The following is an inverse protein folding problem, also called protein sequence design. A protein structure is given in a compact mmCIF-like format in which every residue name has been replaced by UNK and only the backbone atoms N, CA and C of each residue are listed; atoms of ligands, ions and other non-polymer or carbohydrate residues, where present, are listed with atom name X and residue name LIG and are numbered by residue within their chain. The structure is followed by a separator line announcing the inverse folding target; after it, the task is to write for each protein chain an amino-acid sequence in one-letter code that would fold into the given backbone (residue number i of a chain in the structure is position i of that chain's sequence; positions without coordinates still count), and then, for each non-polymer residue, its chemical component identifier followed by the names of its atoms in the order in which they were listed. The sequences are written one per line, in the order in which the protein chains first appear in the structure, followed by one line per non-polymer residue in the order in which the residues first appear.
data_IF_003967864206
#
_entry.id   IF_003967864206
#
_cell.length_a   1.000
_cell.length_b   1.000
_cell.length_c   1.000
_cell.angle_alpha   90.00
_cell.angle_beta   90.00
_cell.angle_gamma   90.00
#
_symmetry.space_group_name_H-M   'P 1'
#
loop_
_entity.id
_entity.type
_entity.pdbx_description
1 polymer ?
#
# COMPACT_ATOMS: atom_id res chain seq x y z
N UNK A 1 9.86 -1.34 19.19
CA UNK A 1 10.91 -0.88 19.00
C UNK A 1 11.51 -2.16 19.08
N UNK A 2 12.83 -2.41 18.02
CA UNK A 2 13.49 -3.34 17.57
C UNK A 2 14.73 -3.33 17.82
N UNK A 3 15.58 -3.92 18.64
CA UNK A 3 17.39 -3.34 19.04
C UNK A 3 17.93 -4.79 18.27
N UNK A 4 18.94 -4.31 17.17
CA UNK A 4 19.65 -5.49 16.30
C UNK A 4 20.90 -5.47 16.75
N UNK A 5 20.97 -4.73 17.85
CA UNK A 5 22.79 -4.19 18.15
C UNK A 5 22.93 -2.63 17.48
N UNK A 6 23.74 -2.51 16.31
CA UNK A 6 24.17 -1.91 16.17
C UNK A 6 23.04 -0.52 15.15
N UNK A 7 21.50 -1.29 14.88
CA UNK A 7 20.78 -0.80 14.82
C UNK A 7 19.53 -0.64 15.32
N UNK A 8 18.91 0.27 15.39
CA UNK A 8 17.14 0.28 16.25
C UNK A 8 16.25 0.32 15.06
N UNK A 9 15.34 -0.59 15.10
CA UNK A 9 13.80 -0.38 14.15
C UNK A 9 12.76 0.13 15.00
N UNK A 10 12.23 0.98 14.44
CA UNK A 10 11.06 1.16 15.32
C UNK A 10 9.65 1.21 14.48
N UNK A 11 9.18 0.09 14.82
CA UNK A 11 7.91 -0.35 14.17
C UNK A 11 6.48 0.54 14.20
N UNK A 12 5.60 0.64 13.26
CA UNK A 12 4.78 1.61 13.13
C UNK A 12 3.66 0.63 12.45
N UNK A 13 2.77 0.93 13.48
CA UNK A 13 1.34 -0.06 12.71
C UNK A 13 0.95 0.09 11.14
N UNK A 14 0.60 -0.65 10.57
CA UNK A 14 0.27 -0.54 9.01
C UNK A 14 -0.66 -1.32 8.30
N UNK A 15 -2.26 -1.45 9.21
CA UNK A 15 -3.01 -2.61 8.76
C UNK A 15 -4.30 -2.12 7.73
N UNK A 16 -3.46 -2.86 6.80
CA UNK A 16 -4.19 -3.20 5.40
C UNK A 16 -4.66 -4.32 4.95
N UNK A 17 -3.59 -4.52 3.70
CA UNK A 17 -3.06 -5.46 3.03
C UNK A 17 -3.12 -6.95 4.20
N UNK A 18 -3.21 -7.03 5.45
CA UNK A 18 -3.31 -7.41 6.63
C UNK A 18 -3.68 -7.20 8.04
N UNK A 19 -4.38 -7.11 8.76
CA UNK A 19 -4.48 -7.12 9.90
C UNK A 19 -3.76 -6.78 10.73
N UNK A 20 -2.00 -7.95 10.66
CA UNK A 20 -0.85 -7.59 10.94
C UNK A 20 0.35 -6.17 10.85
N UNK A 21 -0.15 -5.73 9.37
CA UNK A 21 1.09 -5.50 8.37
C UNK A 21 1.48 -4.00 9.26
N UNK A 22 2.81 -4.28 9.35
CA UNK A 22 3.98 -3.03 9.74
C UNK A 22 4.47 -2.34 9.16
N UNK A 23 5.15 -0.94 9.09
CA UNK A 23 6.81 -0.81 8.13
C UNK A 23 7.15 -0.54 9.75
N UNK A 24 8.70 -0.81 8.94
CA UNK A 24 9.66 -0.70 9.80
C UNK A 24 10.65 0.17 9.84
N UNK A 25 11.45 1.60 10.47
CA UNK A 25 11.85 2.52 9.98
C UNK A 25 12.99 2.44 10.51
N UNK A 26 14.17 2.29 9.46
CA UNK A 26 15.43 2.16 10.09
C UNK A 26 16.24 3.97 9.79
N UNK A 27 16.08 4.63 10.84
CA UNK A 27 16.66 6.37 11.00
C UNK A 27 18.50 6.28 10.61
N UNK A 28 18.81 4.85 11.09
CA UNK A 28 20.83 5.18 10.52
C UNK A 28 20.68 4.95 9.04
N UNK A 29 19.92 4.67 8.74
CA UNK A 29 20.17 4.36 6.86
C UNK A 29 19.22 5.23 6.26
N UNK A 30 18.50 5.77 6.91
CA UNK A 30 16.99 6.49 6.02
C UNK A 30 16.24 5.69 5.41
N UNK A 31 15.69 4.99 5.33
CA UNK A 31 15.33 3.88 5.16
C UNK A 31 13.85 3.08 5.44
N UNK A 32 12.75 2.73 5.22
CA UNK A 32 11.76 2.28 5.44
C UNK A 32 11.22 0.95 4.93
N UNK A 33 10.82 -0.16 5.57
CA UNK A 33 10.84 -1.22 5.23
C UNK A 33 8.98 -1.51 4.96
N UNK A 34 8.22 -0.97 4.22
CA UNK A 34 6.63 -1.29 3.85
C UNK A 34 6.40 -2.67 3.85
N UNK A 35 6.90 -3.40 2.96
CA UNK A 35 6.60 -4.57 2.40
C UNK A 35 6.00 -5.04 1.46
N UNK A 36 3.86 -5.29 1.81
CA UNK A 36 3.25 -5.20 0.69
C UNK A 36 1.68 -4.09 1.35
N UNK A 37 2.45 -3.35 2.22
CA UNK A 37 1.36 -2.56 2.67
C UNK A 37 0.72 -1.83 2.52
N UNK A 38 1.20 -0.97 1.27
CA UNK A 38 0.48 -0.18 0.20
C UNK A 38 0.99 -0.40 -1.39
N UNK A 39 1.19 -2.08 -1.57
CA UNK A 39 1.65 -2.71 -2.89
C UNK A 39 3.14 -2.74 -2.72
N UNK A 40 4.14 -2.84 -3.73
CA UNK A 40 5.38 -2.66 -4.19
C UNK A 40 5.76 -2.26 -5.56
N UNK A 41 5.08 -0.81 -5.70
CA UNK A 41 5.48 0.00 -6.73
C UNK A 41 4.33 -0.32 -7.93
N UNK A 42 3.44 -1.47 -8.77
CA UNK A 42 2.59 -1.72 -9.29
C UNK A 42 1.50 -1.85 -8.58
N UNK A 43 1.20 -1.71 -7.65
CA UNK A 43 -0.37 -0.99 -6.83
C UNK A 43 0.04 -2.44 -5.98
N UNK A 44 -1.64 -2.49 -4.94
CA UNK A 44 -1.57 -3.18 -3.76
C UNK A 44 -2.97 -4.23 -4.55
N UNK A 45 -2.55 -5.73 -4.41
CA UNK A 45 -3.95 -6.92 -3.89
C UNK A 45 -4.31 -6.48 -3.14
N UNK A 46 -5.47 -6.41 -2.87
CA UNK A 46 -6.72 -5.87 -1.77
C UNK A 46 -7.62 -7.53 -1.90
N UNK A 47 -7.73 -8.54 -2.29
CA UNK A 47 -8.32 -9.03 -2.84
C UNK A 47 -8.31 -10.14 -2.21
N UNK A 48 -7.50 -10.29 -1.27
CA UNK A 48 -7.33 -11.82 -0.37
C UNK A 48 -8.07 -11.67 0.88
N UNK A 49 -8.17 -13.04 1.41
CA UNK A 49 -9.54 -13.11 2.22
C UNK A 49 -9.00 -12.10 4.14
N UNK A 50 -7.86 -11.91 4.21
CA UNK A 50 -7.07 -11.59 5.08
C UNK A 50 -6.76 -9.80 4.70
N UNK A 51 -7.15 -9.60 3.80
CA UNK A 51 -7.24 -8.52 3.17
C UNK A 51 -8.16 -7.41 4.07
N UNK A 52 -8.24 -6.32 5.10
CA UNK A 52 -9.25 -5.39 5.57
C UNK A 52 -10.38 -5.34 4.42
N UNK A 53 -11.22 -4.55 4.41
CA UNK A 53 -12.22 -3.58 4.00
C UNK A 53 -11.71 -2.19 3.48
N UNK A 54 -11.90 -1.52 2.25
CA UNK A 54 -11.13 -0.48 2.32
C UNK A 54 -11.48 0.60 3.24
N UNK A 55 -12.97 0.92 3.94
CA UNK A 55 -12.82 1.22 4.95
C UNK A 55 -11.92 1.51 6.16
N UNK A 56 -11.83 0.08 6.79
CA UNK A 56 -10.55 -0.16 7.69
C UNK A 56 -9.20 0.09 7.02
N UNK A 57 -8.90 0.16 5.79
CA UNK A 57 -7.68 0.19 5.17
C UNK A 57 -7.37 1.53 5.21
N UNK A 58 -8.57 2.54 4.58
CA UNK A 58 -7.97 4.24 5.07
C UNK A 58 -8.22 4.43 6.43
N UNK A 59 -8.41 3.98 7.65
CA UNK A 59 -8.90 3.99 9.12
C UNK A 59 -7.17 3.89 9.30
N UNK A 60 -6.35 3.04 8.61
CA UNK A 60 -4.88 2.63 9.22
C UNK A 60 -4.38 3.25 8.13
N UNK A 61 -4.27 3.95 7.38
CA UNK A 61 -3.27 4.78 6.33
C UNK A 61 -3.63 6.57 6.68
N UNK A 62 -4.37 6.53 7.35
CA UNK A 62 -4.92 7.91 8.05
C UNK A 62 -4.10 7.99 9.69
N UNK A 63 -3.52 6.82 9.94
CA UNK A 63 -3.46 6.95 11.15
C UNK A 63 -1.25 6.77 10.98
N UNK A 64 -1.13 6.27 10.09
CA UNK A 64 -0.15 6.16 9.75
C UNK A 64 0.48 7.30 8.65
N UNK A 65 -0.16 7.81 8.24
CA UNK A 65 0.46 9.09 7.54
C UNK A 65 1.06 9.87 8.28
N UNK A 66 0.33 10.50 9.59
CA UNK A 66 1.11 11.27 10.87
C UNK A 66 2.82 10.83 11.00
N UNK A 67 2.66 9.55 11.19
CA UNK A 67 3.55 8.63 12.02
C UNK A 67 4.58 8.68 10.55
N UNK A 68 4.51 8.92 9.46
CA UNK A 68 5.65 9.09 8.26
C UNK A 68 6.24 10.66 7.73
N UNK A 69 5.59 11.70 8.23
CA UNK A 69 6.16 12.67 8.26
C UNK A 69 7.62 12.64 8.09
N UNK A 70 7.66 12.44 9.69
CA UNK A 70 9.51 12.62 9.94
C UNK A 70 10.50 11.92 8.89
N UNK A 71 10.12 11.12 8.30
CA UNK A 71 10.50 9.93 7.72
C UNK A 71 10.33 10.39 5.46
N UNK A 72 9.33 11.24 5.24
CA UNK A 72 9.06 11.58 4.02
C UNK A 72 9.96 11.45 3.03
N UNK A 73 11.38 11.60 2.96
CA UNK A 73 12.19 12.16 2.20
C UNK A 73 13.55 10.80 2.26
N UNK A 74 13.24 9.65 3.05
CA UNK A 74 13.82 8.22 2.90
C UNK A 74 13.38 7.33 2.00
N UNK A 75 13.96 6.55 1.90
CA UNK A 75 13.69 5.69 1.17
C UNK A 75 12.90 4.62 1.45
N UNK A 76 11.48 4.30 0.93
CA UNK A 76 10.41 3.71 1.01
C UNK A 76 11.03 2.25 -0.08
N UNK A 77 11.55 1.24 0.65
CA UNK A 77 11.43 -0.26 0.21
C UNK A 77 10.11 -1.31 0.25
N UNK A 78 9.48 -1.50 -1.39
CA UNK A 78 8.23 -2.65 -0.87
C UNK A 78 8.78 -4.15 -0.67
N UNK A 79 8.11 -5.12 -0.33
CA UNK A 79 7.94 -6.34 -0.66
C UNK A 79 8.66 -7.00 -1.79
N UNK A 80 8.17 -6.59 -3.01
CA UNK A 80 8.89 -7.36 -4.28
C UNK A 80 9.43 -5.60 -5.09
N UNK A 81 10.66 -6.03 -5.07
CA UNK A 81 11.58 -5.36 -5.99
C UNK A 81 11.23 -5.07 -7.52
N UNK A 82 11.03 -6.31 -7.86
CA UNK A 82 10.79 -6.19 -9.42
C UNK A 82 9.11 -6.22 -9.81
N UNK A 83 8.60 -5.48 -8.81
CA UNK A 83 7.28 -4.38 -8.87
C UNK A 83 7.28 -2.81 -9.04
N UNK A 84 8.51 -2.39 -8.46
CA UNK A 84 9.38 -1.05 -8.51
C UNK A 84 9.43 -0.70 -10.22
N UNK A 85 9.75 -1.84 -11.04
CA UNK A 85 10.36 -1.86 -12.20
C UNK A 85 9.14 -1.64 -13.53
N UNK A 86 8.97 -0.53 -14.01
CA UNK A 86 7.83 -0.15 -15.28
C UNK A 86 8.24 -1.82 -16.20
N UNK A 87 7.00 -2.35 -16.37
CA UNK A 87 7.01 -3.28 -17.36
C UNK A 87 5.32 -3.10 -18.32
N UNK A 88 5.24 -3.72 -19.82
CA UNK A 88 4.55 -3.65 -20.12
C UNK A 88 2.82 -3.32 -19.79
N UNK A 89 2.95 -4.33 -19.01
CA UNK A 89 1.85 -4.85 -18.13
C UNK A 89 1.72 -3.76 -16.77
N UNK A 90 2.81 -2.87 -16.55
CA UNK A 90 2.31 -2.04 -15.55
C UNK A 90 3.50 -1.08 -16.11
N UNK A 91 3.10 0.13 -16.66
CA UNK A 91 4.12 1.11 -17.01
C UNK A 91 4.29 2.11 -16.19
N UNK A 92 3.19 2.11 -15.28
CA UNK A 92 3.70 3.18 -13.94
C UNK A 92 4.18 2.62 -13.03
N UNK A 93 4.53 1.15 -12.92
CA UNK A 93 4.95 1.27 -12.13
C UNK A 93 6.48 1.78 -11.29
N UNK A 94 6.94 2.39 -10.16
CA UNK A 94 8.06 3.02 -9.74
C UNK A 94 8.04 2.30 -7.88
N UNK A 95 9.04 3.24 -7.87
CA UNK A 95 9.68 3.25 -6.33
C UNK A 95 8.37 3.54 -5.30
N UNK A 96 7.82 3.32 -4.22
CA UNK A 96 6.98 3.73 -3.18
C UNK A 96 7.82 5.05 -2.67
N UNK A 97 6.74 5.75 -2.32
CA UNK A 97 7.25 6.85 -1.87
C UNK A 97 6.05 7.81 -0.63
N UNK A 98 6.40 8.71 -0.15
CA UNK A 98 5.23 9.42 0.64
C UNK A 98 3.98 9.42 -0.18
N UNK A 99 4.01 10.39 -0.66
CA UNK A 99 3.05 10.33 -1.83
C UNK A 99 2.12 9.36 -2.61
N UNK A 100 3.19 7.86 -2.65
CA UNK A 100 2.34 6.67 -3.07
C UNK A 100 1.12 6.45 -1.86
N UNK A 101 1.29 6.71 -0.43
CA UNK A 101 1.10 6.28 0.63
C UNK A 101 -0.55 6.99 0.81
N UNK A 102 -0.13 8.56 0.28
CA UNK A 102 -1.56 9.70 0.58
C UNK A 102 -2.39 9.39 -1.23
N UNK A 103 -1.76 9.13 -2.26
CA UNK A 103 -2.83 8.83 -3.40
C UNK A 103 -3.35 7.43 -3.02
N UNK A 104 -2.73 6.44 -2.05
CA UNK A 104 -3.62 5.15 -1.42
C UNK A 104 -4.73 5.49 -0.64
N UNK A 105 -4.71 6.24 0.16
CA UNK A 105 -5.37 7.22 1.06
C UNK A 105 -6.48 7.72 0.35
N UNK A 106 -6.10 8.37 -0.49
CA UNK A 106 -7.23 8.96 -1.75
C UNK A 106 -7.82 8.20 -2.87
N UNK A 107 -7.35 7.09 -3.01
CA UNK A 107 -7.77 6.27 -3.59
C UNK A 107 -9.16 5.60 -3.19
N UNK A 108 -8.33 5.06 -1.67
CA UNK A 108 -9.75 4.54 -0.84
C UNK A 108 -10.90 5.25 -0.46
N UNK A 109 -10.32 6.72 -0.09
CA UNK A 109 -11.65 7.57 -0.24
C UNK A 109 -12.73 7.76 -1.29
N UNK A 110 -11.82 7.51 -2.61
CA UNK A 110 -12.65 7.94 -4.18
C UNK A 110 -13.50 6.11 -4.05
N UNK A 111 -12.65 5.13 -3.70
CA UNK A 111 -13.53 4.16 -4.02
C UNK A 111 -14.79 4.01 -3.02
N UNK A 112 -14.59 4.24 -1.75
CA UNK A 112 -15.76 4.46 -0.82
C UNK A 112 -16.56 5.56 -0.85
N UNK A 113 -16.80 6.33 -1.82
CA UNK A 113 -17.14 7.82 -2.15
C UNK A 113 -17.81 7.30 -3.92
N UNK A 114 -17.36 5.84 -4.66
CA UNK A 114 -18.03 5.73 -5.93
C UNK A 114 -17.58 6.62 -6.85
N UNK A 115 -16.65 7.70 -6.81
CA UNK A 115 -16.17 8.73 -7.70
C UNK A 115 -14.72 7.90 -8.53
N UNK A 116 -14.16 6.85 -8.53
CA UNK A 116 -13.22 6.27 -9.33
C UNK A 116 -13.98 5.17 -10.06
N UNK A 117 -13.64 5.15 -11.74
CA UNK A 117 -14.30 3.81 -11.93
C UNK A 117 -13.06 2.63 -11.67
N UNK A 118 -13.97 1.73 -12.06
CA UNK A 118 -13.18 0.24 -12.18
C UNK A 118 -12.86 -0.51 -13.73
N UNK A 119 -11.77 -0.65 -13.68
CA UNK A 119 -10.98 -1.27 -14.81
C UNK A 119 -10.75 -3.17 -14.82
N UNK A 120 -11.36 -3.88 -15.72
CA UNK A 120 -11.21 -5.01 -15.52
C UNK A 120 -9.62 -5.61 -15.27
N UNK A 121 -9.95 -6.47 -14.12
CA UNK A 121 -8.33 -7.07 -13.68
C UNK A 121 -8.32 -8.89 -13.54
N UNK A 122 -9.09 -9.37 -13.93
CA UNK A 122 -9.13 -10.68 -14.29
C UNK A 122 -9.90 -11.32 -12.89
N UNK A 123 -9.67 -12.14 -12.49
CA UNK A 123 -10.25 -13.22 -11.42
C UNK A 123 -9.16 -13.86 -10.66
N UNK A 124 -9.97 -13.76 -9.45
CA UNK A 124 -9.37 -14.33 -8.30
C UNK A 124 -10.17 -15.95 -7.89
N UNK A 125 -9.98 -17.21 -8.39
CA UNK A 125 -11.01 -18.37 -8.11
C UNK A 125 -12.33 -17.69 -9.04
N UNK A 126 -13.53 -17.68 -8.58
CA UNK A 126 -14.52 -17.12 -9.05
C UNK A 126 -15.05 -15.54 -8.65
N UNK A 127 -14.46 -15.03 -8.26
CA UNK A 127 -14.61 -13.72 -8.01
C UNK A 127 -13.62 -12.79 -9.32
N UNK A 128 -14.64 -11.66 -9.68
CA UNK A 128 -14.16 -10.65 -10.56
C UNK A 128 -13.07 -9.68 -9.49
N UNK A 129 -12.21 -9.46 -10.38
CA UNK A 129 -11.26 -8.12 -10.02
C UNK A 129 -11.39 -7.39 -11.00
N UNK A 130 -11.48 -5.86 -9.99
CA UNK A 130 -11.20 -4.59 -10.51
C UNK A 130 -10.00 -4.06 -10.30
N UNK A 131 -9.54 -3.14 -11.47
CA UNK A 131 -8.52 -2.07 -10.83
C UNK A 131 -8.81 -0.65 -10.60
N UNK A 132 -8.45 -0.73 -9.63
CA UNK A 132 -8.81 1.60 -8.91
C UNK A 132 -7.36 1.90 -9.50
N UNK A 133 -7.15 3.18 -10.15
CA UNK A 133 -5.92 3.89 -9.70
C UNK A 133 -6.76 5.53 -9.20
N UNK A 134 -5.61 6.37 -8.55
CA UNK A 134 -5.54 7.58 -7.59
C UNK A 134 -3.89 7.98 -8.07
N UNK A 135 -3.96 9.00 -8.60
CA UNK A 135 -2.31 9.50 -8.63
C UNK A 135 -1.79 8.27 -9.14
N UNK A 136 -0.67 7.84 -8.38
CA UNK A 136 0.25 6.82 -9.04
C UNK A 136 0.00 5.97 -7.82
N UNK A 137 -1.04 5.60 -7.18
CA UNK A 137 -1.72 4.42 -6.41
C UNK A 137 -2.13 3.51 -7.30
N UNK A 138 -2.82 2.33 -7.03
CA UNK A 138 -3.26 1.60 -7.68
C UNK A 138 -3.47 0.23 -6.89
N UNK A 139 -4.80 -0.21 -7.04
CA UNK A 139 -5.13 -1.02 -6.27
C UNK A 139 -6.42 -1.99 -7.10
N UNK A 140 -6.15 -3.46 -6.80
CA UNK A 140 -6.12 -4.55 -7.48
C UNK A 140 -7.37 -5.41 -6.91
N UNK A 141 -9.13 -5.22 -6.61
CA UNK A 141 -9.66 -5.51 -4.89
C UNK A 141 -11.05 -6.22 -5.77
N UNK A 142 -11.93 -6.80 -5.28
CA UNK A 142 -13.45 -7.65 -5.21
C UNK A 142 -14.33 -6.64 -4.80
N UNK A 143 -15.37 -6.44 -5.79
CA UNK A 143 -16.47 -5.49 -5.29
C UNK A 143 -17.09 -5.70 -3.83
N UNK A 144 -17.12 -6.87 -2.98
CA UNK A 144 -17.84 -7.10 -2.02
C UNK A 144 -16.46 -6.89 -0.59
N UNK A 145 -15.11 -6.10 -1.31
CA UNK A 145 -15.08 -5.83 -0.13
C UNK A 145 -14.53 -4.13 -0.05
N UNK A 146 -15.06 -3.61 -1.05
CA UNK A 146 -15.54 -1.79 -1.00
C UNK A 146 -16.77 -1.69 0.37
N UNK A 147 -16.34 -1.69 1.19
CA UNK A 147 -16.79 -1.27 2.16
C UNK A 147 -16.23 -0.57 3.74
#
# INVERSE_FOLDING_TARGET
MLDLGSVVLRVLPAPGHTPGSIVLVDAAHQVLFFGVAVGSGAGALMALPECLTISRYRDGLDKLLPKLIPYRDYTFLGGHRRQAIPTPQFPDAGPLTFEVVEDMKLLCEKMLAGTVAPQPAGHLGFSRLSQYKAGRAAMVQKKSKIK
#
